data_IF_109231184043
#
_entry.id   IF_109231184043
#
_cell.length_a   1.000
_cell.length_b   1.000
_cell.length_c   1.000
_cell.angle_alpha   90.00
_cell.angle_beta   90.00
_cell.angle_gamma   90.00
#
_symmetry.space_group_name_H-M   'P 1'
#
loop_
_entity.id
_entity.type
_entity.pdbx_description
1 polymer ?
#
# COMPACT_ATOMS: atom_id res chain seq x y z
N UNK A 1 -9.81 26.34 -7.06
CA UNK A 1 -9.65 26.43 -5.26
C UNK A 1 -8.27 26.60 -5.16
N UNK A 2 -8.01 27.31 -4.28
CA UNK A 2 -6.59 27.19 -3.78
C UNK A 2 -6.53 26.27 -2.73
N UNK A 3 -5.30 25.32 -2.68
CA UNK A 3 -5.02 25.02 -1.65
C UNK A 3 -4.31 25.75 -0.58
N UNK A 4 -4.54 25.25 1.00
CA UNK A 4 -3.94 26.27 2.12
C UNK A 4 -2.34 25.79 1.86
N UNK A 5 -1.47 26.82 2.47
CA UNK A 5 -0.33 26.74 2.02
C UNK A 5 0.37 25.57 2.70
N UNK A 6 -0.13 24.90 3.69
CA UNK A 6 0.17 23.71 4.65
C UNK A 6 0.32 22.54 3.19
N UNK A 7 -0.77 22.39 2.96
CA UNK A 7 -1.14 21.51 1.81
C UNK A 7 -0.45 21.56 0.76
N UNK A 8 -0.25 22.86 0.14
CA UNK A 8 1.00 22.83 -1.43
C UNK A 8 2.17 22.51 -0.71
N UNK A 9 3.02 22.92 0.40
CA UNK A 9 4.02 22.23 0.66
C UNK A 9 4.30 20.98 1.05
N UNK A 10 3.40 20.11 1.31
CA UNK A 10 3.33 19.02 1.40
C UNK A 10 3.35 18.17 0.33
N UNK A 11 2.96 18.50 -0.64
CA UNK A 11 2.83 18.01 -1.76
C UNK A 11 4.21 17.90 -2.50
N UNK A 12 4.88 19.53 -2.36
CA UNK A 12 6.02 19.62 -2.98
C UNK A 12 7.28 18.66 -2.20
N UNK A 13 6.90 18.09 -1.19
CA UNK A 13 7.47 17.22 -0.28
C UNK A 13 8.34 15.98 -1.31
N UNK A 14 9.49 15.91 -1.26
CA UNK A 14 9.79 15.11 -2.21
C UNK A 14 9.05 13.21 -1.39
N UNK A 15 9.23 12.56 -2.80
CA UNK A 15 9.21 11.00 -2.22
C UNK A 15 10.21 10.48 -1.22
N UNK A 16 9.82 10.03 0.16
CA UNK A 16 10.14 9.46 1.56
C UNK A 16 11.08 8.57 0.79
N UNK A 17 12.24 8.80 1.98
CA UNK A 17 13.63 7.78 1.65
C UNK A 17 12.79 5.93 1.64
N UNK A 18 12.09 6.10 2.72
CA UNK A 18 11.40 5.22 2.92
C UNK A 18 10.53 4.64 1.70
N UNK A 19 9.90 5.15 1.20
CA UNK A 19 9.27 4.72 -0.14
C UNK A 19 9.79 4.13 -1.39
N UNK A 20 11.24 5.11 -1.27
CA UNK A 20 12.04 4.47 -2.08
C UNK A 20 13.00 3.19 -2.15
N UNK A 21 13.13 3.41 -0.64
CA UNK A 21 13.50 1.66 -0.15
C UNK A 21 12.87 0.34 -0.49
N UNK A 22 11.54 0.69 -0.46
CA UNK A 22 10.92 -0.19 -0.76
C UNK A 22 10.36 -0.75 -1.53
N UNK A 23 10.33 0.31 -2.69
CA UNK A 23 10.55 0.12 -4.38
C UNK A 23 11.39 -1.07 -4.50
N UNK A 24 13.05 -0.96 -4.18
CA UNK A 24 14.16 -1.70 -4.18
C UNK A 24 14.05 -2.72 -3.85
N UNK A 25 13.20 -3.34 -3.09
CA UNK A 25 12.85 -4.88 -2.55
C UNK A 25 12.96 -5.75 -3.61
N UNK A 26 13.71 -6.78 -3.93
CA UNK A 26 12.80 -7.70 -4.89
C UNK A 26 11.26 -8.06 -4.82
N UNK A 27 10.40 -8.49 -5.87
CA UNK A 27 9.20 -9.05 -5.82
C UNK A 27 8.88 -9.97 -4.64
N UNK A 28 9.87 -11.18 -4.71
CA UNK A 28 9.62 -12.02 -3.42
C UNK A 28 9.56 -11.36 -2.12
N UNK A 29 10.72 -10.32 -1.67
CA UNK A 29 10.89 -9.61 -0.44
C UNK A 29 9.95 -8.83 -0.24
N UNK A 30 9.12 -8.18 -1.21
CA UNK A 30 8.62 -7.31 -1.04
C UNK A 30 6.74 -8.20 -0.61
N UNK A 31 6.40 -9.06 -1.42
CA UNK A 31 5.54 -9.62 -0.89
C UNK A 31 5.40 -10.59 -0.01
N UNK A 32 6.65 -11.21 0.39
CA UNK A 32 6.67 -11.73 1.77
C UNK A 32 6.46 -10.63 3.36
N UNK A 33 6.52 -9.64 3.53
CA UNK A 33 6.31 -8.81 3.85
C UNK A 33 4.65 -8.11 4.28
N UNK A 34 4.10 -8.40 3.00
CA UNK A 34 2.36 -7.77 2.93
C UNK A 34 1.54 -8.66 3.93
N UNK A 35 1.01 -8.22 4.48
CA UNK A 35 -0.28 -9.26 5.11
C UNK A 35 -1.13 -7.84 5.67
N UNK A 36 -2.75 -8.33 5.57
CA UNK A 36 -3.51 -7.27 5.64
C UNK A 36 -4.63 -7.83 6.84
N UNK A 37 -4.57 -7.04 8.09
CA UNK A 37 -5.52 -7.59 9.17
C UNK A 37 -6.84 -6.54 9.33
N UNK A 38 -8.48 -7.13 8.95
CA UNK A 38 -9.60 -6.95 9.08
C UNK A 38 -10.35 -7.68 10.47
N UNK A 39 -11.02 -6.65 10.86
CA UNK A 39 -12.22 -7.26 12.04
C UNK A 39 -13.13 -7.55 11.14
N UNK A 40 -12.79 -9.24 11.55
CA UNK A 40 -14.06 -10.26 10.38
C UNK A 40 -14.60 -10.11 11.26
N UNK A 41 -15.07 -9.70 12.92
CA UNK A 41 -16.35 -10.00 13.53
C UNK A 41 -17.60 -10.84 13.41
N UNK A 42 -17.07 -12.35 13.46
CA UNK A 42 -17.75 -13.34 13.08
C UNK A 42 -18.11 -14.17 11.69
N UNK A 43 -17.81 -13.06 11.02
CA UNK A 43 -18.48 -13.11 9.55
C UNK A 43 -17.39 -14.19 8.80
N UNK A 44 -17.64 -15.50 8.74
CA UNK A 44 -16.93 -16.44 8.26
C UNK A 44 -16.45 -16.52 6.38
N UNK A 45 -17.06 -15.90 5.56
CA UNK A 45 -16.91 -15.47 4.42
C UNK A 45 -16.19 -14.12 4.54
N UNK A 46 -16.14 -13.33 5.18
CA UNK A 46 -14.51 -12.16 5.22
C UNK A 46 -13.39 -13.09 5.41
N UNK A 47 -13.90 -13.49 6.44
CA UNK A 47 -12.59 -14.40 7.23
C UNK A 47 -12.18 -15.31 5.93
N UNK A 48 -12.37 -15.76 5.40
CA UNK A 48 -12.31 -17.00 4.23
C UNK A 48 -11.64 -15.98 2.68
N UNK A 49 -12.32 -14.86 3.04
CA UNK A 49 -11.85 -13.75 1.96
C UNK A 49 -9.68 -13.53 2.42
N UNK A 50 -10.11 -12.63 3.70
CA UNK A 50 -8.81 -12.58 4.05
C UNK A 50 -7.43 -13.43 3.66
N UNK A 51 -7.93 -14.92 4.23
CA UNK A 51 -7.24 -16.05 4.53
C UNK A 51 -6.39 -15.90 2.61
N UNK A 52 -7.51 -16.10 1.78
CA UNK A 52 -6.97 -15.67 0.26
C UNK A 52 -6.85 -14.66 0.11
N UNK A 53 -6.60 -13.30 0.37
CA UNK A 53 -5.88 -12.27 -0.43
C UNK A 53 -4.19 -12.31 0.49
N UNK A 54 -4.59 -12.70 1.78
CA UNK A 54 -3.02 -13.09 2.33
C UNK A 54 -2.09 -13.93 2.02
N UNK A 55 -2.89 -14.99 1.25
CA UNK A 55 -2.49 -16.44 0.35
C UNK A 55 -1.91 -15.55 -1.07
N UNK A 56 -2.40 -14.67 -1.06
CA UNK A 56 -2.04 -14.72 -2.82
C UNK A 56 -0.93 -13.48 -3.14
N UNK A 57 -0.02 -14.32 -4.14
CA UNK A 57 1.06 -13.60 -4.27
C UNK A 57 1.13 -12.94 -5.41
N UNK A 58 -0.01 -13.00 -6.48
CA UNK A 58 -0.38 -12.34 -7.30
C UNK A 58 -0.45 -10.76 -7.22
N UNK A 59 -1.72 -10.63 -6.21
CA UNK A 59 -2.51 -9.73 -5.90
C UNK A 59 -1.61 -9.04 -4.94
N UNK A 60 -0.15 -9.60 -4.26
CA UNK A 60 0.55 -9.13 -3.48
C UNK A 60 1.65 -8.40 -4.56
N UNK A 61 1.70 -9.06 -5.87
CA UNK A 61 2.59 -8.44 -6.54
C UNK A 61 2.03 -7.08 -7.23
N UNK A 62 0.82 -7.33 -7.84
CA UNK A 62 0.13 -6.24 -8.25
C UNK A 62 0.09 -5.00 -7.17
N UNK A 63 0.26 -4.91 -5.91
CA UNK A 63 0.28 -3.90 -4.80
C UNK A 63 1.79 -3.44 -4.76
N UNK A 64 2.97 -4.50 -5.15
CA UNK A 64 4.10 -3.85 -4.88
C UNK A 64 4.68 -3.01 -6.57
N UNK A 65 3.97 -3.57 -7.72
CA UNK A 65 4.16 -2.73 -9.14
C UNK A 65 3.34 -1.31 -8.97
N UNK A 66 2.07 -1.62 -8.14
CA UNK A 66 1.51 -0.57 -8.19
C UNK A 66 2.28 0.69 -7.20
N UNK A 67 3.10 0.17 -6.22
CA UNK A 67 3.86 1.43 -5.54
C UNK A 67 5.32 1.50 -6.46
N UNK A 68 5.71 0.90 -6.56
CA UNK A 68 6.83 0.97 -7.91
C UNK A 68 6.65 1.88 -8.97
N UNK A 69 5.38 1.76 -9.75
CA UNK A 69 4.64 3.34 -10.52
C UNK A 69 4.68 4.41 -9.95
N UNK A 70 3.97 4.43 -8.85
CA UNK A 70 3.75 5.37 -7.73
C UNK A 70 5.04 6.50 -7.17
N UNK A 71 6.37 5.55 -6.73
CA UNK A 71 7.48 6.30 -6.45
C UNK A 71 8.22 6.74 -7.44
N UNK A 72 8.36 5.60 -8.44
CA UNK A 72 9.77 5.84 -9.30
C UNK A 72 9.90 6.36 -10.38
N UNK A 73 8.11 6.24 -10.94
CA UNK A 73 7.38 7.10 -12.17
C UNK A 73 6.47 8.27 -12.02
N UNK A 74 6.24 8.58 -10.87
CA UNK A 74 5.10 9.60 -10.63
C UNK A 74 5.56 10.30 -9.83
N UNK A 75 6.70 10.15 -9.17
CA UNK A 75 7.42 10.64 -7.51
C UNK A 75 6.26 10.86 -6.78
N UNK A 76 5.30 10.13 -6.42
CA UNK A 76 4.04 10.41 -5.81
C UNK A 76 4.82 9.03 -4.35
N UNK A 77 4.24 9.50 -3.21
CA UNK A 77 4.61 8.64 -2.38
C UNK A 77 3.52 7.24 -2.13
N UNK A 78 3.99 6.05 -1.97
CA UNK A 78 3.22 5.26 -1.75
C UNK A 78 3.73 4.33 -0.34
N UNK A 79 2.79 3.39 0.29
CA UNK A 79 3.45 2.42 0.73
C UNK A 79 2.81 1.03 0.51
N UNK A 80 2.30 0.91 -1.25
CA UNK A 80 1.93 -0.46 -1.35
C UNK A 80 0.80 -0.92 -0.47
N UNK A 81 0.35 -1.88 0.04
CA UNK A 81 -0.59 -2.41 1.09
C UNK A 81 -0.97 -1.91 2.10
N UNK A 82 0.19 -0.84 2.79
CA UNK A 82 -0.49 -0.19 3.81
C UNK A 82 -1.46 0.54 3.33
N UNK A 83 -1.62 1.01 2.56
CA UNK A 83 -2.87 1.88 2.19
C UNK A 83 -3.93 1.36 1.87
N UNK A 84 -3.64 0.33 1.42
CA UNK A 84 -4.92 -0.66 1.16
C UNK A 84 -5.61 -0.86 2.47
N UNK A 85 -4.76 -1.61 3.04
CA UNK A 85 -5.24 -2.04 5.11
C UNK A 85 -5.83 -0.74 5.70
N UNK A 86 -5.48 0.51 5.47
CA UNK A 86 -5.94 1.73 5.77
C UNK A 86 -7.72 2.25 5.10
N UNK A 87 -8.14 1.73 3.66
CA UNK A 87 -9.02 2.36 3.59
C UNK A 87 -9.51 0.89 4.00
N UNK A 88 -9.39 -0.32 4.12
CA UNK A 88 -10.09 -1.47 3.88
C UNK A 88 -10.97 -1.34 5.47
N UNK A 89 -9.90 -1.02 6.50
CA UNK A 89 -10.15 -1.02 8.03
C UNK A 89 -11.19 0.34 8.24
N UNK A 90 -11.32 1.37 7.49
CA UNK A 90 -12.67 2.51 7.38
C UNK A 90 -13.66 2.18 6.51
N UNK A 91 -13.68 1.23 6.22
CA UNK A 91 -14.84 1.41 4.84
C UNK A 91 -15.86 0.11 5.77
#
# INVERSE_FOLDING_TARGET
MTLDPETEERIAEPVSEEALRETRLTPAQAVEKMHINLPVRGNRKLRRLMERVDADKQLKGWWHVSNVNAVVRLEINDHSWVHIQIVANIA
#
